data_IF_187108625192
#
_entry.id   IF_187108625192
#
_cell.length_a   1.000
_cell.length_b   1.000
_cell.length_c   1.000
_cell.angle_alpha   90.00
_cell.angle_beta   90.00
_cell.angle_gamma   90.00
#
_symmetry.space_group_name_H-M   'P 1'
#
loop_
_entity.id
_entity.type
_entity.pdbx_description
1 polymer ?
#
# COMPACT_ATOMS: atom_id res chain seq x y z
N UNK A 1 -60.39 -58.13 63.21
CA UNK A 1 -61.14 -57.38 62.14
C UNK A 1 -59.70 -56.22 62.15
N UNK A 2 -59.55 -56.38 60.57
CA UNK A 2 -58.67 -55.37 60.52
C UNK A 2 -57.16 -54.59 60.94
N UNK A 3 -55.60 -55.04 60.73
CA UNK A 3 -54.82 -54.49 59.68
C UNK A 3 -54.73 -53.51 59.93
N UNK A 4 -53.54 -52.78 59.55
CA UNK A 4 -51.62 -52.57 59.45
C UNK A 4 -51.41 -51.50 60.62
N UNK A 5 -49.97 -52.33 61.15
CA UNK A 5 -48.67 -51.73 60.47
C UNK A 5 -48.32 -50.16 60.27
N UNK A 6 -47.47 -49.37 60.64
CA UNK A 6 -46.19 -49.26 60.82
C UNK A 6 -45.81 -48.09 61.74
N UNK A 7 -44.91 -48.08 62.40
CA UNK A 7 -43.44 -47.32 62.77
C UNK A 7 -43.91 -46.16 61.78
N UNK A 8 -43.74 -44.41 62.60
CA UNK A 8 -43.31 -43.43 61.64
C UNK A 8 -42.35 -43.11 62.44
N UNK A 9 -41.29 -43.62 61.90
CA UNK A 9 -39.47 -42.81 62.28
C UNK A 9 -39.39 -41.17 61.58
N UNK A 10 -38.87 -40.87 62.86
CA UNK A 10 -38.42 -39.62 62.88
C UNK A 10 -37.19 -39.23 61.81
N UNK A 11 -37.29 -38.55 60.98
CA UNK A 11 -36.17 -38.08 60.29
C UNK A 11 -36.17 -36.73 59.22
N UNK A 12 -36.36 -35.31 60.02
CA UNK A 12 -36.67 -35.01 59.57
C UNK A 12 -35.52 -33.64 59.58
N UNK A 13 -34.20 -33.59 59.68
CA UNK A 13 -33.22 -32.81 59.68
C UNK A 13 -31.90 -33.28 59.21
N UNK A 14 -31.77 -34.10 58.09
CA UNK A 14 -30.41 -34.56 57.90
C UNK A 14 -30.08 -34.90 56.38
N UNK A 15 -31.57 -33.88 55.27
CA UNK A 15 -31.21 -34.33 53.99
C UNK A 15 -31.25 -33.20 53.05
N UNK A 16 -31.66 -32.21 53.80
CA UNK A 16 -31.04 -30.87 53.00
C UNK A 16 -30.35 -29.88 53.32
N UNK A 17 -28.89 -30.24 52.97
CA UNK A 17 -27.74 -29.63 52.77
C UNK A 17 -27.11 -30.06 51.46
N UNK A 18 -27.99 -30.37 50.38
CA UNK A 18 -27.12 -29.94 48.90
C UNK A 18 -26.19 -29.12 49.58
N UNK A 19 -24.85 -28.89 49.13
CA UNK A 19 -24.10 -27.83 48.87
C UNK A 19 -24.44 -27.21 47.63
N UNK A 20 -24.95 -26.31 47.31
CA UNK A 20 -25.27 -25.95 45.48
C UNK A 20 -24.06 -25.42 45.23
N UNK A 21 -22.86 -26.51 44.85
CA UNK A 21 -21.43 -26.06 44.32
C UNK A 21 -22.01 -25.67 43.05
N UNK A 22 -22.27 -24.07 43.12
CA UNK A 22 -22.20 -23.56 41.93
C UNK A 22 -21.50 -23.59 40.52
N UNK A 23 -22.46 -24.17 39.84
CA UNK A 23 -21.18 -25.03 38.44
C UNK A 23 -20.37 -24.06 38.42
N UNK A 24 -18.98 -24.38 38.23
CA UNK A 24 -17.78 -23.76 37.71
C UNK A 24 -17.79 -23.34 36.72
N UNK A 25 -18.13 -21.87 36.23
CA UNK A 25 -18.21 -20.97 34.98
C UNK A 25 -16.81 -21.62 33.88
N UNK A 26 -16.63 -22.74 33.10
CA UNK A 26 -15.95 -23.26 32.27
C UNK A 26 -15.70 -22.22 31.72
N UNK A 27 -14.77 -20.78 31.88
CA UNK A 27 -14.22 -20.32 30.77
C UNK A 27 -13.68 -20.78 29.77
N UNK A 28 -14.42 -20.90 28.57
CA UNK A 28 -13.82 -21.43 27.37
C UNK A 28 -13.19 -20.23 27.08
N UNK A 29 -11.66 -20.25 27.06
CA UNK A 29 -10.79 -19.34 26.67
C UNK A 29 -10.58 -19.49 24.76
N UNK A 30 -11.59 -19.18 24.21
CA UNK A 30 -11.47 -19.22 22.78
C UNK A 30 -10.48 -18.43 22.52
N UNK A 31 -9.12 -19.17 22.44
CA UNK A 31 -8.15 -18.78 21.52
C UNK A 31 -8.01 -18.08 20.65
N UNK A 32 -9.26 -17.07 20.08
CA UNK A 32 -9.45 -16.42 18.92
C UNK A 32 -7.95 -15.99 18.24
N UNK A 33 -7.30 -16.54 17.60
CA UNK A 33 -5.91 -15.98 17.15
C UNK A 33 -6.23 -14.72 16.20
N UNK A 34 -5.82 -13.78 16.43
CA UNK A 34 -6.27 -12.30 15.79
C UNK A 34 -5.79 -12.55 14.54
N UNK A 35 -6.38 -12.63 13.21
CA UNK A 35 -6.28 -12.82 11.50
C UNK A 35 -5.09 -11.39 11.98
N UNK A 36 -4.09 -11.73 11.11
CA UNK A 36 -3.26 -9.89 10.98
C UNK A 36 -3.60 -9.75 9.53
N UNK A 37 -4.18 -8.34 9.63
CA UNK A 37 -4.51 -7.38 8.58
C UNK A 37 -3.71 -7.59 7.36
N UNK A 38 -4.31 -7.90 6.14
CA UNK A 38 -3.31 -7.68 5.04
C UNK A 38 -2.41 -6.52 4.67
N UNK A 39 -1.72 -6.58 4.56
CA UNK A 39 -0.56 -5.29 4.49
C UNK A 39 -0.64 -4.96 2.88
N UNK A 40 -0.48 -3.46 2.91
CA UNK A 40 -0.40 -2.89 1.26
C UNK A 40 0.80 -3.12 0.15
N UNK A 41 1.23 -3.47 -0.77
CA UNK A 41 1.97 -3.63 -1.85
C UNK A 41 2.86 -2.59 -1.36
N UNK A 42 2.25 -1.30 -1.87
CA UNK A 42 3.02 0.09 -1.74
C UNK A 42 2.45 0.92 -0.16
N UNK A 43 3.88 1.69 0.48
CA UNK A 43 3.59 2.71 1.08
C UNK A 43 3.18 4.28 0.47
N UNK A 44 2.28 4.67 1.23
CA UNK A 44 2.29 6.29 1.33
C UNK A 44 3.65 6.74 1.03
N UNK A 45 3.66 7.67 0.24
CA UNK A 45 5.15 8.00 -0.25
C UNK A 45 5.72 7.52 -1.09
N UNK A 46 5.58 6.19 -1.76
CA UNK A 46 6.05 5.66 -2.64
C UNK A 46 6.33 6.19 -3.70
N UNK A 47 7.55 5.78 -4.54
CA UNK A 47 7.52 6.06 -5.97
C UNK A 47 7.30 5.16 -6.58
N UNK A 48 6.73 5.00 -7.39
CA UNK A 48 6.08 4.32 -8.51
C UNK A 48 6.13 4.69 -10.55
N UNK A 49 6.10 3.85 -11.37
CA UNK A 49 5.77 4.06 -12.37
C UNK A 49 4.21 3.43 -12.76
N UNK A 50 3.60 3.49 -14.04
CA UNK A 50 2.61 2.85 -14.62
C UNK A 50 2.73 1.95 -15.94
N UNK A 51 2.10 1.22 -15.60
CA UNK A 51 1.85 0.17 -16.88
C UNK A 51 1.58 1.12 -18.20
N UNK A 52 2.16 0.54 -19.53
CA UNK A 52 1.73 1.53 -20.27
C UNK A 52 0.40 0.42 -21.04
N UNK A 53 -0.70 1.22 -21.60
CA UNK A 53 -1.49 0.77 -22.24
C UNK A 53 -1.05 0.00 -23.26
N UNK A 54 -1.56 -1.41 -23.55
CA UNK A 54 -0.95 -2.35 -24.23
C UNK A 54 -1.71 -2.28 -25.62
N UNK A 55 -1.14 -1.59 -26.59
CA UNK A 55 -1.88 -1.77 -28.20
C UNK A 55 -1.70 -3.02 -28.95
N UNK A 56 -2.51 -3.19 -29.98
CA UNK A 56 -2.73 -4.39 -30.40
C UNK A 56 -1.52 -4.87 -31.55
N UNK A 57 -0.65 -3.59 -31.84
CA UNK A 57 0.52 -3.32 -32.68
C UNK A 57 1.94 -3.97 -31.72
N UNK A 58 1.90 -3.60 -29.89
CA UNK A 58 3.04 -3.74 -29.35
C UNK A 58 3.90 -4.80 -29.57
N UNK A 59 4.99 -5.20 -29.95
CA UNK A 59 5.58 -6.34 -29.83
C UNK A 59 6.39 -6.83 -28.83
N UNK A 60 7.02 -7.57 -28.36
CA UNK A 60 7.24 -7.92 -27.13
C UNK A 60 9.00 -7.52 -26.73
N UNK A 61 9.21 -6.32 -27.62
CA UNK A 61 10.36 -5.46 -27.36
C UNK A 61 9.79 -4.19 -26.61
N UNK A 62 8.93 -3.68 -26.84
CA UNK A 62 8.16 -2.71 -26.19
C UNK A 62 7.74 -2.26 -24.82
N UNK A 63 8.96 -1.30 -24.45
CA UNK A 63 8.71 -0.66 -23.04
C UNK A 63 7.24 -0.74 -22.32
N UNK A 64 7.36 -1.66 -21.35
CA UNK A 64 5.72 -2.19 -20.39
C UNK A 64 5.52 -0.89 -19.74
N UNK A 65 6.48 -0.10 -19.31
CA UNK A 65 6.54 0.91 -18.09
C UNK A 65 6.31 2.27 -18.94
N UNK A 66 5.99 3.22 -17.97
CA UNK A 66 6.04 4.60 -18.13
C UNK A 66 7.15 5.23 -17.62
N UNK A 67 7.94 5.99 -18.28
CA UNK A 67 9.34 6.17 -17.73
C UNK A 67 8.51 7.82 -16.84
N UNK A 68 7.83 8.45 -17.01
CA UNK A 68 7.00 9.30 -15.67
C UNK A 68 7.17 8.54 -14.27
N UNK A 69 7.36 9.08 -13.06
CA UNK A 69 7.28 8.25 -11.73
C UNK A 69 6.33 9.65 -11.19
N UNK A 70 5.58 8.73 -10.39
CA UNK A 70 4.53 8.99 -9.94
C UNK A 70 4.88 9.02 -8.24
N UNK A 71 4.03 9.58 -7.49
CA UNK A 71 3.74 9.36 -5.96
C UNK A 71 2.74 8.93 -5.49
N UNK A 72 2.74 7.43 -4.77
CA UNK A 72 1.98 6.94 -3.98
C UNK A 72 1.15 8.22 -3.06
N UNK A 73 -0.04 8.55 -2.93
CA UNK A 73 -0.80 9.90 -2.15
C UNK A 73 -1.75 8.98 -1.17
N UNK A 74 -2.40 8.32 -1.98
CA UNK A 74 -3.49 7.28 -1.02
C UNK A 74 -3.26 5.73 -0.78
N UNK A 75 -4.18 5.03 0.08
CA UNK A 75 -4.03 3.27 -0.61
C UNK A 75 -5.32 3.37 0.25
N UNK A 76 -6.33 2.45 -0.33
CA UNK A 76 -7.61 1.49 0.41
C UNK A 76 -7.85 0.52 -0.64
N UNK A 77 -8.66 -0.30 0.08
CA UNK A 77 -9.21 -1.72 -0.09
C UNK A 77 -11.00 -1.46 -0.65
N UNK A 78 -11.09 -1.87 -1.69
CA UNK A 78 -12.56 -2.22 -2.37
C UNK A 78 -12.56 -3.87 -2.57
N UNK A 79 -13.78 -4.48 -1.83
CA UNK A 79 -13.53 -5.63 -2.25
C UNK A 79 -12.53 -6.71 -2.02
N UNK A 80 -11.22 -6.38 -1.04
CA UNK A 80 -10.35 -6.95 -0.63
C UNK A 80 -9.06 -6.76 -1.68
N UNK A 81 -9.18 -6.00 -2.46
CA UNK A 81 -8.20 -5.70 -3.34
C UNK A 81 -7.64 -4.45 -3.37
N UNK A 82 -6.38 -4.39 -3.78
CA UNK A 82 -5.76 -2.52 -2.99
C UNK A 82 -5.64 -1.96 -4.51
N UNK A 83 -6.13 -1.09 -4.05
CA UNK A 83 -6.61 0.10 -4.79
C UNK A 83 -5.16 1.58 -4.46
N UNK A 84 -4.72 2.39 -5.15
CA UNK A 84 -3.91 3.52 -4.69
C UNK A 84 -4.28 4.70 -5.84
N UNK A 85 -4.22 6.00 -5.26
CA UNK A 85 -4.31 7.30 -5.79
C UNK A 85 -3.00 7.52 -5.64
N UNK A 86 -2.63 8.25 -7.22
CA UNK A 86 -0.96 8.48 -7.17
C UNK A 86 -1.34 10.43 -7.92
N UNK A 87 -0.22 10.91 -7.32
CA UNK A 87 0.11 12.59 -7.79
C UNK A 87 1.67 11.84 -8.66
N UNK A 88 1.96 13.37 -9.23
CA UNK A 88 2.90 13.55 -9.83
C UNK A 88 3.83 13.62 -9.07
N UNK A 89 5.26 13.72 -9.57
CA UNK A 89 6.65 13.61 -8.57
C UNK A 89 6.41 14.57 -7.51
N UNK A 90 6.41 15.79 -7.79
CA UNK A 90 6.28 17.05 -7.32
C UNK A 90 5.40 17.20 -5.86
N UNK A 91 4.48 16.34 -6.22
CA UNK A 91 2.93 16.15 -5.31
C UNK A 91 1.68 17.52 -5.31
N UNK A 92 2.12 18.21 -6.16
CA UNK A 92 0.75 19.37 -6.83
C UNK A 92 -0.06 18.88 -7.66
N UNK A 93 -0.31 17.86 -8.39
CA UNK A 93 -1.15 17.38 -9.02
C UNK A 93 -1.70 16.15 -8.77
N UNK A 94 -3.19 15.62 -8.83
CA UNK A 94 -3.28 14.20 -8.56
C UNK A 94 -3.67 13.95 -9.84
N UNK A 95 -3.21 12.26 -9.99
CA UNK A 95 -3.54 11.48 -11.60
C UNK A 95 -4.87 10.99 -11.14
N UNK A 96 -5.64 11.49 -12.30
CA UNK A 96 -6.55 11.17 -12.67
C UNK A 96 -7.00 8.90 -12.50
N UNK A 97 -8.00 8.78 -11.95
CA UNK A 97 -8.82 7.68 -11.40
C UNK A 97 -8.01 7.08 -10.39
N UNK A 98 -7.58 5.67 -10.35
CA UNK A 98 -7.35 4.62 -9.71
C UNK A 98 -6.52 3.37 -9.82
N UNK A 99 -5.59 2.99 -9.31
CA UNK A 99 -4.59 2.10 -10.28
C UNK A 99 -4.64 0.84 -8.76
N UNK A 100 -4.88 -0.01 -9.78
CA UNK A 100 -4.18 -1.59 -9.12
C UNK A 100 -2.65 -2.11 -8.72
N UNK A 101 -2.33 -3.16 -7.75
CA UNK A 101 -1.07 -3.94 -7.35
C UNK A 101 -0.73 -3.76 -8.97
N UNK A 102 -0.88 -4.18 -10.25
CA UNK A 102 -0.56 -5.01 -11.03
C UNK A 102 -0.06 -3.40 -12.30
N UNK A 103 -0.76 -2.82 -12.13
CA UNK A 103 -0.51 -1.19 -12.69
C UNK A 103 0.78 -0.40 -12.52
N UNK A 104 1.33 -0.68 -10.71
CA UNK A 104 2.60 -0.29 -10.36
C UNK A 104 3.39 -0.64 -10.54
N UNK A 105 4.60 -0.28 -10.71
CA UNK A 105 6.18 -0.57 -10.34
C UNK A 105 6.72 0.48 -9.77
N UNK A 106 7.42 -0.28 -8.72
CA UNK A 106 8.03 0.45 -7.65
C UNK A 106 9.20 0.98 -8.32
N UNK A 107 10.02 2.26 -8.07
CA UNK A 107 11.14 2.75 -8.14
C UNK A 107 12.04 3.20 -6.91
N UNK A 108 13.05 3.28 -7.15
CA UNK A 108 14.10 3.82 -6.12
C UNK A 108 14.77 4.60 -6.89
N UNK A 109 14.37 5.51 -6.56
CA UNK A 109 15.09 6.93 -6.83
C UNK A 109 15.80 8.06 -5.95
N UNK A 110 16.90 8.64 -5.37
CA UNK A 110 17.14 9.48 -4.45
C UNK A 110 17.64 10.62 -5.68
N UNK A 111 18.11 11.78 -4.49
CA UNK A 111 18.34 13.04 -5.27
C UNK A 111 19.64 12.92 -6.03
N UNK A 112 20.57 12.38 -5.77
CA UNK A 112 21.95 11.83 -6.69
C UNK A 112 21.93 11.09 -7.82
N UNK A 113 20.64 10.43 -7.88
CA UNK A 113 19.95 9.33 -8.56
C UNK A 113 20.00 10.02 -10.49
N UNK A 114 20.64 9.45 -11.00
CA UNK A 114 20.63 9.46 -12.64
C UNK A 114 19.81 9.57 -13.23
N UNK A 115 19.57 11.11 -14.00
CA UNK A 115 18.39 11.00 -14.85
C UNK A 115 18.38 11.44 -16.83
N UNK A 116 17.84 10.41 -17.36
CA UNK A 116 18.67 10.48 -19.03
C UNK A 116 17.29 12.03 -19.17
N UNK A 117 18.31 12.53 -19.91
CA UNK A 117 18.06 13.61 -21.01
C UNK A 117 17.81 13.01 -22.17
N UNK A 118 16.29 13.73 -22.83
CA UNK A 118 15.78 13.19 -24.01
C UNK A 118 16.41 13.99 -24.92
N UNK A 119 16.48 15.71 -24.55
CA UNK A 119 16.70 16.78 -25.80
C UNK A 119 17.71 17.62 -24.62
N UNK A 120 18.46 18.79 -25.25
CA UNK A 120 19.01 19.74 -24.94
C UNK A 120 18.18 20.93 -25.71
N UNK A 121 17.19 21.87 -25.13
CA UNK A 121 16.40 22.68 -25.71
C UNK A 121 16.82 23.93 -25.87
N UNK A 122 17.45 24.65 -24.90
CA UNK A 122 18.13 25.86 -25.11
C UNK A 122 19.48 25.85 -24.35
N UNK A 123 20.35 26.42 -24.86
CA UNK A 123 21.69 27.44 -24.04
C UNK A 123 21.74 28.63 -23.33
N UNK A 124 22.22 29.09 -22.56
CA UNK A 124 22.01 30.09 -21.85
C UNK A 124 23.48 30.47 -20.39
N UNK A 125 24.19 31.57 -20.48
CA UNK A 125 24.96 31.72 -19.88
C UNK A 125 24.53 32.73 -18.63
N UNK A 126 24.49 32.21 -17.53
CA UNK A 126 24.28 33.43 -16.30
C UNK A 126 25.34 33.09 -15.45
N UNK A 127 26.08 34.29 -14.75
CA UNK A 127 27.20 34.70 -14.20
C UNK A 127 28.37 34.02 -14.24
N UNK A 128 28.83 33.98 -16.03
CA UNK A 128 29.70 33.47 -16.40
C UNK A 128 30.06 31.93 -16.25
N UNK A 129 28.70 30.94 -15.88
CA UNK A 129 28.46 29.59 -15.84
C UNK A 129 27.38 29.63 -17.43
N UNK A 130 27.57 28.23 -17.85
CA UNK A 130 26.95 27.78 -18.96
C UNK A 130 25.62 26.97 -18.31
N UNK A 131 24.38 27.04 -19.03
CA UNK A 131 23.55 26.33 -18.58
C UNK A 131 22.47 25.58 -19.29
N UNK A 132 21.98 25.12 -19.32
CA UNK A 132 20.98 24.12 -20.58
C UNK A 132 19.61 23.97 -19.99
N UNK A 133 18.58 24.19 -20.71
CA UNK A 133 17.58 23.75 -20.80
C UNK A 133 17.37 22.39 -21.04
N UNK A 134 17.11 21.29 -20.38
CA UNK A 134 16.66 19.49 -20.46
C UNK A 134 15.54 19.35 -20.54
N UNK A 135 15.48 18.39 -21.51
CA UNK A 135 14.09 18.22 -21.57
C UNK A 135 14.21 16.27 -20.97
N UNK A 136 13.40 15.94 -19.91
CA UNK A 136 13.99 14.50 -19.50
C UNK A 136 13.08 13.78 -20.23
N UNK A 137 13.69 12.36 -20.75
CA UNK A 137 13.17 11.28 -21.20
C UNK A 137 11.79 11.21 -20.42
N UNK A 138 10.93 10.95 -21.43
CA UNK A 138 9.60 10.85 -21.06
C UNK A 138 8.67 11.69 -20.06
N UNK A 139 9.34 12.50 -19.14
CA UNK A 139 8.91 14.01 -18.70
C UNK A 139 8.08 14.89 -19.92
N UNK A 140 6.83 15.48 -19.29
CA UNK A 140 6.58 16.68 -20.15
C UNK A 140 7.11 18.12 -19.34
N UNK A 141 6.83 19.03 -20.55
CA UNK A 141 7.81 20.72 -20.74
C UNK A 141 7.70 20.54 -19.23
N UNK A 142 6.43 20.81 -18.30
CA UNK A 142 6.57 21.40 -17.51
C UNK A 142 7.52 21.29 -16.20
N UNK A 143 8.15 20.00 -16.44
CA UNK A 143 9.59 19.84 -15.39
C UNK A 143 11.07 19.90 -16.61
N UNK A 144 10.77 20.82 -17.60
CA UNK A 144 12.29 21.39 -18.46
C UNK A 144 12.53 22.54 -17.07
N UNK A 145 13.99 22.15 -17.00
CA UNK A 145 14.97 22.79 -15.92
C UNK A 145 16.22 23.15 -16.52
N UNK A 146 16.96 24.26 -16.03
CA UNK A 146 18.31 24.83 -16.30
C UNK A 146 19.19 23.98 -15.62
N UNK A 147 19.87 23.10 -15.73
CA UNK A 147 21.11 22.58 -15.45
C UNK A 147 22.52 23.07 -16.12
N UNK A 148 22.99 23.19 -14.72
CA UNK A 148 24.93 23.38 -15.10
C UNK A 148 25.34 22.50 -16.21
N UNK A 149 26.15 22.82 -17.13
CA UNK A 149 26.83 21.99 -17.85
C UNK A 149 28.13 21.16 -17.44
N UNK A 150 28.27 20.91 -16.05
CA UNK A 150 29.21 20.27 -14.93
C UNK A 150 27.98 19.30 -14.86
N UNK A 151 26.86 19.85 -14.70
CA UNK A 151 26.31 18.41 -14.05
C UNK A 151 25.79 17.37 -15.14
N UNK A 152 25.88 17.84 -16.60
CA UNK A 152 25.61 16.66 -17.31
C UNK A 152 26.81 15.98 -18.00
N UNK A 153 26.97 14.36 -18.35
CA UNK A 153 27.45 13.49 -18.82
C UNK A 153 26.92 13.40 -19.98
N UNK A 154 27.90 12.91 -20.82
CA UNK A 154 27.74 12.43 -22.34
C UNK A 154 27.70 10.83 -21.97
N UNK A 155 27.00 10.30 -22.08
CA UNK A 155 27.20 8.44 -22.44
C UNK A 155 27.79 8.14 -23.88
N UNK A 156 29.13 8.78 -23.71
CA UNK A 156 29.92 7.62 -24.84
C UNK A 156 30.20 6.17 -25.43
#
# INVERSE_FOLDING_TARGET
MLILSTKVIFWGKMYLSKTEKKPKEIKVQTNKKKRRKKQFKYKIGSLVRLSNIAHIFDRSYSQRWTEEIFKVVQRFRQQNIDLYRLSNIKGDEFIRGTFYDSELQRVEKDENSLWIIEKIIKKRKRRGKTEYLVRFQGWPPSYDEYIPAEQIQSLS
#
